data_IF_303633394782
#
_entry.id   IF_303633394782
#
_cell.length_a   1.000
_cell.length_b   1.000
_cell.length_c   1.000
_cell.angle_alpha   90.00
_cell.angle_beta   90.00
_cell.angle_gamma   90.00
#
_symmetry.space_group_name_H-M   'P 1'
#
loop_
_entity.id
_entity.type
_entity.pdbx_description
1 polymer ?
#
# COMPACT_ATOMS: atom_id res chain seq x y z
N UNK A 1 -9.43 -24.39 1.12
CA UNK A 1 -8.26 -24.34 0.39
C UNK A 1 -8.11 -23.01 -0.15
N UNK A 2 -9.00 -22.25 0.07
CA UNK A 2 -9.64 -20.77 -0.36
C UNK A 2 -8.52 -19.57 0.26
N UNK A 3 -8.40 -20.47 1.41
CA UNK A 3 -7.43 -19.16 2.14
C UNK A 3 -5.63 -18.62 1.60
N UNK A 4 -5.39 -20.02 1.59
CA UNK A 4 -3.84 -20.37 1.53
C UNK A 4 -3.70 -18.98 -0.05
N UNK A 5 -4.59 -19.34 -1.10
CA UNK A 5 -4.08 -18.43 -1.66
C UNK A 5 -4.38 -17.26 -2.24
N UNK A 6 -4.66 -16.66 -1.18
CA UNK A 6 -4.61 -15.07 -1.28
C UNK A 6 -3.52 -14.93 -0.46
N UNK A 7 -3.04 -15.26 0.13
CA UNK A 7 -1.45 -14.67 0.39
C UNK A 7 -0.89 -15.29 -0.45
N UNK A 8 -0.84 -16.28 -1.14
CA UNK A 8 0.53 -16.38 -2.00
C UNK A 8 -0.02 -15.45 -3.05
N UNK A 9 -0.59 -14.77 -3.66
CA UNK A 9 -1.08 -13.88 -4.62
C UNK A 9 -0.43 -12.87 -3.91
N UNK A 10 -0.54 -12.62 -2.99
CA UNK A 10 -0.52 -10.63 -2.14
C UNK A 10 1.40 -11.25 -1.97
N UNK A 11 1.52 -12.36 -1.77
CA UNK A 11 3.18 -12.29 -1.60
C UNK A 11 4.37 -11.99 -2.75
N UNK A 12 3.48 -12.52 -3.74
CA UNK A 12 3.59 -12.64 -5.31
C UNK A 12 4.13 -11.62 -5.68
N UNK A 13 2.91 -10.17 -5.57
CA UNK A 13 2.72 -9.34 -5.95
C UNK A 13 3.76 -8.22 -4.94
N UNK A 14 4.02 -8.27 -4.18
CA UNK A 14 5.09 -7.82 -3.09
C UNK A 14 6.25 -8.48 -3.92
N UNK A 15 6.38 -9.52 -4.03
CA UNK A 15 7.41 -9.63 -4.96
C UNK A 15 7.69 -9.04 -6.18
N UNK A 16 6.95 -8.97 -6.83
CA UNK A 16 6.83 -8.25 -8.14
C UNK A 16 7.73 -6.85 -8.06
N UNK A 17 6.70 -6.41 -7.19
CA UNK A 17 6.85 -4.65 -6.91
C UNK A 17 8.62 -4.24 -6.22
N UNK A 18 9.12 -5.76 -5.30
CA UNK A 18 10.19 -5.54 -5.20
C UNK A 18 11.41 -5.67 -6.53
N UNK A 19 10.52 -6.70 -7.25
CA UNK A 19 11.73 -6.87 -8.39
C UNK A 19 11.90 -5.52 -8.94
N UNK A 20 10.67 -4.98 -9.46
CA UNK A 20 10.61 -3.39 -10.11
C UNK A 20 11.74 -2.44 -9.41
N UNK A 21 11.21 -2.15 -7.88
CA UNK A 21 12.85 -1.50 -7.32
C UNK A 21 13.91 -1.64 -7.67
N UNK A 22 14.31 -3.38 -7.84
CA UNK A 22 15.55 -3.51 -7.71
C UNK A 22 16.04 -3.40 -9.35
N UNK A 23 15.17 -3.66 -10.25
CA UNK A 23 15.13 -3.57 -11.31
C UNK A 23 15.40 -2.01 -12.29
N UNK A 24 14.27 -1.21 -11.66
CA UNK A 24 15.00 0.11 -12.15
C UNK A 24 15.55 1.27 -11.49
N UNK A 25 15.85 0.80 -9.85
CA UNK A 25 17.19 1.19 -9.21
C UNK A 25 18.63 1.25 -9.51
N UNK A 26 18.58 -0.10 -10.45
CA UNK A 26 20.36 -0.45 -10.91
C UNK A 26 20.58 0.91 -11.71
N UNK A 27 19.49 1.41 -12.47
CA UNK A 27 20.20 2.65 -13.16
C UNK A 27 20.01 3.93 -12.45
N UNK A 28 19.91 4.35 -11.56
CA UNK A 28 20.20 5.40 -10.45
C UNK A 28 21.86 5.74 -10.19
N UNK A 29 22.13 7.14 -10.44
CA UNK A 29 23.44 7.03 -9.59
C UNK A 29 23.71 6.49 -8.76
N UNK A 30 25.16 7.00 -8.09
CA UNK A 30 25.51 6.25 -6.97
C UNK A 30 24.85 7.55 -5.70
N UNK A 31 24.77 8.53 -6.42
CA UNK A 31 24.00 9.52 -5.29
C UNK A 31 22.79 9.69 -5.87
N UNK A 32 21.91 9.23 -5.39
CA UNK A 32 20.41 9.63 -5.43
C UNK A 32 19.81 10.65 -5.03
N UNK A 33 19.19 11.68 -5.27
CA UNK A 33 18.43 12.59 -4.78
C UNK A 33 17.08 11.84 -4.69
N UNK A 34 16.98 12.06 -3.34
CA UNK A 34 15.76 11.37 -2.68
C UNK A 34 14.67 11.93 -1.93
N UNK A 35 14.93 13.49 -1.75
CA UNK A 35 14.15 14.32 -1.44
C UNK A 35 14.07 15.68 -2.23
N UNK A 36 12.78 16.10 -2.62
CA UNK A 36 12.52 16.70 -3.27
C UNK A 36 11.45 18.37 -2.58
N UNK A 37 12.10 19.51 -3.14
CA UNK A 37 11.40 20.61 -2.34
C UNK A 37 9.53 21.04 -3.26
N UNK A 38 8.87 21.81 -2.65
CA UNK A 38 7.99 22.52 -3.61
C UNK A 38 8.28 22.79 -4.67
N UNK A 39 9.05 23.15 -5.24
CA UNK A 39 9.70 23.60 -6.59
C UNK A 39 9.88 22.24 -7.09
N UNK A 40 9.97 21.23 -6.66
CA UNK A 40 10.94 20.03 -7.43
C UNK A 40 12.04 19.78 -7.77
N UNK A 41 13.05 20.62 -7.48
CA UNK A 41 14.13 20.59 -6.64
C UNK A 41 14.83 19.85 -5.95
N UNK A 42 15.68 19.00 -6.24
CA UNK A 42 16.34 18.24 -4.78
C UNK A 42 16.87 19.12 -3.95
N UNK A 43 16.99 18.75 -3.13
CA UNK A 43 17.11 19.50 -1.83
C UNK A 43 17.92 18.29 -0.60
N UNK A 44 17.80 16.63 -0.67
CA UNK A 44 18.32 16.02 -0.16
C UNK A 44 19.13 14.39 -0.89
N UNK A 45 20.07 14.15 -0.73
CA UNK A 45 20.50 12.82 -1.50
C UNK A 45 20.74 11.63 -0.47
N UNK A 46 20.85 10.66 -1.04
CA UNK A 46 21.63 9.61 -0.37
C UNK A 46 22.11 8.26 -1.43
N UNK A 47 22.71 7.07 -0.73
CA UNK A 47 23.66 6.50 -1.51
C UNK A 47 22.52 5.47 -2.20
N UNK A 48 22.70 5.65 -3.68
CA UNK A 48 21.82 4.33 -4.34
C UNK A 48 21.36 2.66 -3.78
N UNK A 49 22.59 2.48 -2.97
CA UNK A 49 22.34 1.12 -2.14
C UNK A 49 21.15 1.47 -1.12
N UNK A 50 21.28 2.22 -0.11
CA UNK A 50 20.21 3.05 0.99
C UNK A 50 19.04 3.28 0.25
N UNK A 51 19.02 4.31 -0.82
CA UNK A 51 17.87 4.55 -1.44
C UNK A 51 16.49 3.01 -2.00
N UNK A 52 17.57 1.85 -2.41
CA UNK A 52 16.98 1.11 -2.34
C UNK A 52 16.80 0.43 -1.63
N UNK A 53 17.31 0.09 -0.33
CA UNK A 53 16.90 -0.79 0.82
C UNK A 53 15.89 -0.38 1.68
N UNK A 54 15.76 1.59 1.45
CA UNK A 54 14.57 2.23 1.74
C UNK A 54 13.39 1.83 1.05
N UNK A 55 13.08 2.41 -0.38
CA UNK A 55 11.99 1.82 -1.28
C UNK A 55 11.65 0.10 -0.69
N UNK A 56 12.92 -1.12 -0.70
CA UNK A 56 12.36 -1.89 -0.41
C UNK A 56 11.75 -2.12 0.92
N UNK A 57 11.95 -1.44 1.46
CA UNK A 57 11.53 -1.51 3.42
C UNK A 57 9.82 -1.31 3.09
N UNK A 58 9.88 -0.23 2.36
CA UNK A 58 8.45 0.59 2.33
C UNK A 58 7.34 0.23 1.11
N UNK A 59 8.03 -0.10 0.24
CA UNK A 59 7.42 -1.19 -0.90
C UNK A 59 6.86 -2.97 -0.72
N UNK A 60 7.63 -3.28 0.18
CA UNK A 60 7.41 -5.01 0.38
C UNK A 60 7.05 -5.39 2.06
N UNK A 61 8.49 -4.81 2.93
CA UNK A 61 8.27 -5.25 4.19
C UNK A 61 7.03 -4.39 4.38
N UNK A 62 6.58 -3.34 4.46
CA UNK A 62 5.78 -2.45 5.32
C UNK A 62 4.21 -2.88 5.31
N UNK A 63 4.33 -2.93 3.65
CA UNK A 63 2.48 -3.67 3.34
C UNK A 63 2.30 -5.33 4.16
N UNK A 64 3.34 -5.64 3.75
CA UNK A 64 3.49 -7.16 4.53
C UNK A 64 3.30 -7.32 6.22
N UNK A 65 4.45 -6.77 6.68
CA UNK A 65 3.83 -6.27 7.95
C UNK A 65 2.47 -5.73 8.76
N UNK A 66 2.23 -5.07 8.34
CA UNK A 66 0.81 -4.16 8.34
C UNK A 66 -0.27 -5.42 7.75
N UNK A 67 -0.21 -6.01 6.67
CA UNK A 67 -1.58 -7.03 6.47
C UNK A 67 -1.73 -8.50 7.35
N UNK A 68 0.14 -8.57 7.42
CA UNK A 68 0.10 -9.27 8.94
C UNK A 68 -0.38 -9.32 10.53
N UNK A 69 -0.38 -7.84 11.03
CA UNK A 69 -0.76 -7.37 11.91
C UNK A 69 -2.44 -7.33 11.88
N UNK A 70 -2.11 -6.69 11.13
CA UNK A 70 -4.56 -6.45 11.21
C UNK A 70 -4.94 -7.58 10.82
N UNK A 71 -4.39 -9.05 10.34
CA UNK A 71 -5.00 -9.91 10.29
C UNK A 71 -4.97 -10.28 11.82
N UNK A 72 -3.88 -10.44 12.70
CA UNK A 72 -3.63 -11.47 13.75
C UNK A 72 -4.76 -10.61 14.33
N UNK A 73 -4.67 -8.92 14.34
CA UNK A 73 -5.70 -8.02 15.14
C UNK A 73 -7.23 -9.08 14.93
N UNK A 74 -7.35 -9.05 13.80
CA UNK A 74 -8.69 -9.68 13.26
C UNK A 74 -9.08 -10.96 14.22
N UNK A 75 -8.15 -11.73 14.06
CA UNK A 75 -8.57 -12.93 14.68
C UNK A 75 -8.09 -12.75 16.34
N UNK A 76 -7.69 -12.11 16.95
CA UNK A 76 -7.54 -12.49 18.59
C UNK A 76 -8.53 -11.59 19.28
N UNK A 77 -9.19 -10.22 18.74
CA UNK A 77 -10.02 -9.87 19.39
C UNK A 77 -11.03 -9.62 18.50
N UNK A 78 -12.23 -9.63 18.81
CA UNK A 78 -13.43 -8.76 18.16
C UNK A 78 -13.70 -7.54 18.93
N UNK A 79 -12.85 -6.98 19.81
CA UNK A 79 -13.08 -6.07 20.55
C UNK A 79 -12.55 -5.31 19.77
N UNK A 80 -11.44 -4.72 18.61
CA UNK A 80 -10.71 -4.22 18.14
C UNK A 80 -10.97 -3.58 16.79
N UNK A 81 -12.32 -5.08 16.37
CA UNK A 81 -12.87 -4.15 15.00
C UNK A 81 -13.86 -3.42 14.87
N UNK A 82 -13.58 -2.14 14.55
CA UNK A 82 -14.86 -1.13 14.21
C UNK A 82 -15.55 -0.96 12.95
N UNK A 83 -16.89 -1.45 12.90
CA UNK A 83 -17.37 -1.68 11.51
C UNK A 83 -18.57 -1.43 11.36
N UNK A 84 -19.56 -0.95 10.92
CA UNK A 84 -20.84 -0.59 10.77
C UNK A 84 -21.89 -2.07 11.46
N UNK A 85 -22.50 -1.81 12.00
CA UNK A 85 -23.64 -3.53 12.35
C UNK A 85 -23.22 -4.50 13.28
N UNK A 86 -21.88 -3.71 13.51
CA UNK A 86 -20.58 -4.67 14.71
C UNK A 86 -21.38 -6.08 14.97
N UNK A 87 -22.67 -5.99 15.78
CA UNK A 87 -23.17 -7.05 16.48
C UNK A 87 -23.79 -8.19 15.64
N UNK A 88 -24.30 -7.58 14.37
CA UNK A 88 -24.72 -8.28 13.23
C UNK A 88 -23.81 -9.32 12.80
N UNK A 89 -22.65 -8.26 12.05
CA UNK A 89 -21.60 -8.90 11.48
C UNK A 89 -20.24 -9.71 12.48
N UNK A 90 -20.14 -9.88 13.59
CA UNK A 90 -19.54 -10.18 14.31
C UNK A 90 -19.93 -11.03 15.57
N UNK A 91 -21.19 -11.43 15.04
CA UNK A 91 -22.26 -12.53 15.83
C UNK A 91 -21.97 -14.29 15.46
N UNK A 92 -21.29 -14.87 16.41
CA UNK A 92 -20.87 -16.33 16.21
C UNK A 92 -20.88 -17.04 14.76
N UNK A 93 -21.85 -17.21 14.09
CA UNK A 93 -22.23 -17.67 12.92
C UNK A 93 -21.58 -17.07 11.55
N UNK A 94 -21.12 -15.44 11.85
CA UNK A 94 -20.70 -14.85 10.47
C UNK A 94 -19.00 -14.13 10.83
N UNK A 95 -18.75 -14.04 12.22
CA UNK A 95 -17.73 -14.07 12.47
C UNK A 95 -16.14 -14.21 11.62
N UNK A 96 -16.26 -15.81 11.68
CA UNK A 96 -15.47 -15.68 10.84
C UNK A 96 -15.18 -15.73 9.08
N UNK A 97 -16.43 -15.78 8.68
CA UNK A 97 -16.33 -14.95 7.27
C UNK A 97 -16.27 -13.39 7.13
N UNK A 98 -15.99 -12.46 8.34
CA UNK A 98 -16.10 -10.95 8.29
C UNK A 98 -14.90 -10.99 8.97
N UNK A 99 -14.47 -11.67 9.34
CA UNK A 99 -13.04 -11.95 9.70
C UNK A 99 -11.72 -12.39 8.52
N UNK A 100 -12.77 -13.23 7.75
CA UNK A 100 -11.48 -13.53 6.58
C UNK A 100 -12.09 -12.16 4.85
N UNK A 101 -13.05 -11.48 5.31
CA UNK A 101 -13.21 -10.51 4.33
C UNK A 101 -12.50 -9.54 4.72
N UNK A 102 -12.96 -8.83 6.27
CA UNK A 102 -11.11 -7.75 6.23
C UNK A 102 -10.24 -8.08 6.12
N UNK A 103 -10.05 -9.41 6.51
CA UNK A 103 -7.78 -9.59 6.12
C UNK A 103 -7.75 -9.31 4.72
N UNK A 104 -8.69 -10.03 3.46
CA UNK A 104 -8.83 -9.82 2.26
C UNK A 104 -8.55 -8.05 1.92
N UNK A 105 -9.17 -7.32 2.34
CA UNK A 105 -9.23 -6.33 2.12
C UNK A 105 -8.15 -5.52 2.86
N UNK A 106 -7.56 -6.14 3.78
CA UNK A 106 -6.32 -5.33 4.32
C UNK A 106 -5.08 -5.92 3.60
N UNK A 107 -4.97 -6.71 2.73
CA UNK A 107 -4.10 -7.29 2.10
C UNK A 107 -4.45 -6.38 0.47
N UNK A 108 -5.67 -6.11 0.33
CA UNK A 108 -5.66 -4.85 -0.87
C UNK A 108 -4.88 -3.67 -0.65
N UNK A 109 -5.43 -3.02 0.34
CA UNK A 109 -4.94 -1.94 0.96
C UNK A 109 -3.12 -1.69 0.88
N UNK A 110 -2.61 -3.33 1.06
CA UNK A 110 -1.23 -3.21 1.51
C UNK A 110 -1.04 -3.27 -0.37
N UNK A 111 -1.51 -3.85 -1.18
CA UNK A 111 -1.18 -3.94 -2.79
C UNK A 111 -1.27 -2.25 -3.08
N UNK A 112 -2.64 -1.58 -2.82
CA UNK A 112 -2.54 -0.42 -3.24
C UNK A 112 -1.53 0.84 -2.94
N UNK A 113 -1.45 0.59 -1.48
CA UNK A 113 0.07 1.43 -0.76
C UNK A 113 1.14 0.97 -1.75
N UNK A 114 1.64 0.20 -1.83
CA UNK A 114 2.87 -0.40 -2.20
C UNK A 114 2.84 -0.34 -3.72
N UNK A 115 1.53 -0.23 -4.62
CA UNK A 115 1.43 0.07 -6.35
C UNK A 115 1.97 1.32 -6.18
N UNK A 116 1.52 2.51 -5.41
CA UNK A 116 1.75 3.77 -5.13
C UNK A 116 3.02 4.27 -4.82
N UNK A 117 3.95 3.32 -3.90
CA UNK A 117 4.96 3.59 -3.16
C UNK A 117 6.13 3.33 -4.94
N UNK A 118 5.70 1.77 -5.61
CA UNK A 118 5.86 1.68 -6.28
C UNK A 118 6.36 3.17 -8.16
N UNK A 119 5.06 3.72 -7.83
CA UNK A 119 4.35 5.17 -8.84
C UNK A 119 5.60 6.24 -8.14
N UNK A 120 5.93 6.05 -6.81
CA UNK A 120 6.83 6.96 -6.16
C UNK A 120 8.15 7.20 -6.51
N UNK A 121 8.70 5.61 -6.41
CA UNK A 121 9.70 5.23 -6.84
C UNK A 121 10.09 5.79 -8.30
N UNK A 122 9.06 5.43 -9.42
CA UNK A 122 8.95 5.10 -10.81
C UNK A 122 9.76 7.08 -10.71
N UNK A 123 8.77 7.83 -10.21
CA UNK A 123 8.66 9.39 -10.50
C UNK A 123 10.48 9.80 -9.79
N UNK A 124 10.80 8.69 -8.59
CA UNK A 124 12.45 9.68 -8.55
C UNK A 124 13.39 8.77 -9.21
N UNK A 125 13.03 7.56 -9.96
CA UNK A 125 14.28 6.99 -10.68
C UNK A 125 14.53 8.32 -12.57
N UNK A 126 13.02 8.83 -12.46
CA UNK A 126 12.65 9.98 -13.53
C UNK A 126 13.45 11.00 -13.27
N UNK A 127 13.05 11.70 -12.19
CA UNK A 127 13.58 13.12 -11.25
C UNK A 127 15.11 13.05 -11.77
N UNK A 128 16.01 11.58 -11.40
CA UNK A 128 17.86 11.53 -11.45
C UNK A 128 17.96 11.25 -12.95
N UNK A 129 17.17 11.26 -13.97
CA UNK A 129 17.52 10.94 -15.14
C UNK A 129 17.92 12.16 -15.92
N UNK A 130 18.27 13.75 -15.11
CA UNK A 130 17.60 14.69 -15.81
C UNK A 130 18.89 15.17 -14.48
N UNK A 131 19.82 16.55 -15.08
CA UNK A 131 20.82 16.80 -14.30
C UNK A 131 20.30 18.67 -14.48
N UNK A 132 20.17 19.64 -13.35
CA UNK A 132 19.90 18.79 -11.97
C UNK A 132 18.75 18.17 -12.08
N UNK A 133 19.06 17.44 -10.81
CA UNK A 133 17.30 16.20 -10.63
C UNK A 133 16.93 17.27 -10.37
N UNK A 134 15.33 17.03 -11.01
CA UNK A 134 13.81 17.38 -10.96
C UNK A 134 12.37 16.57 -11.27
N UNK A 135 11.69 16.57 -9.77
CA UNK A 135 11.00 16.23 -9.58
C UNK A 135 9.36 16.54 -10.59
N UNK A 136 8.87 15.85 -11.10
CA UNK A 136 7.41 16.14 -11.86
C UNK A 136 6.72 16.60 -10.48
N UNK A 137 6.48 17.80 -9.78
CA UNK A 137 5.48 17.81 -8.94
C UNK A 137 4.08 17.74 -9.76
N UNK A 138 3.37 18.51 -10.59
CA UNK A 138 2.06 17.45 -11.22
C UNK A 138 1.99 16.30 -11.53
N UNK A 139 2.56 15.36 -11.53
CA UNK A 139 2.89 14.33 -11.53
C UNK A 139 2.72 13.19 -10.29
N UNK A 140 3.04 13.93 -9.06
CA UNK A 140 3.19 13.71 -7.59
C UNK A 140 2.33 14.09 -7.37
N UNK A 141 1.18 15.34 -7.35
CA UNK A 141 0.21 15.80 -7.03
C UNK A 141 -0.85 14.93 -7.58
N UNK A 142 -0.96 14.57 -8.98
CA UNK A 142 -2.20 13.54 -9.63
C UNK A 142 -2.18 12.25 -9.09
N UNK A 143 -1.30 11.64 -8.85
CA UNK A 143 -0.27 10.28 -8.01
C UNK A 143 -1.37 10.22 -6.49
N UNK A 144 -1.03 11.40 -5.52
CA UNK A 144 -2.01 11.71 -5.00
C UNK A 144 -3.21 11.54 -4.81
N UNK A 145 -3.54 12.39 -5.05
CA UNK A 145 -5.27 12.57 -5.65
C UNK A 145 -6.12 11.29 -6.00
N UNK A 146 -5.48 10.68 -6.97
CA UNK A 146 -5.79 9.91 -7.38
C UNK A 146 -5.46 8.26 -6.48
N UNK A 147 -4.81 8.41 -5.25
CA UNK A 147 -4.37 7.79 -4.30
C UNK A 147 -5.60 7.89 -3.71
N UNK A 148 -6.09 8.67 -2.86
CA UNK A 148 -7.63 9.56 -2.31
C UNK A 148 -8.48 9.15 -2.96
N UNK A 149 -8.93 9.39 -4.18
CA UNK A 149 -9.85 8.68 -4.68
C UNK A 149 -9.78 7.43 -4.92
N UNK A 150 -8.99 6.58 -5.02
CA UNK A 150 -9.08 5.29 -4.49
C UNK A 150 -9.42 4.79 -2.70
N UNK A 151 -8.73 5.46 -2.20
CA UNK A 151 -8.88 5.16 -0.60
C UNK A 151 -10.56 5.46 -0.37
N UNK A 152 -11.43 6.31 -0.51
CA UNK A 152 -11.96 7.45 -0.48
C UNK A 152 -13.22 5.97 -1.52
N UNK A 153 -13.31 6.19 -2.20
CA UNK A 153 -14.32 4.85 -2.49
C UNK A 153 -14.15 3.84 -2.26
N UNK A 154 -13.14 3.47 -2.06
CA UNK A 154 -12.74 1.49 -1.17
C UNK A 154 -13.01 2.19 0.14
N UNK A 155 -13.51 3.46 0.81
CA UNK A 155 -14.04 3.15 2.18
C UNK A 155 -15.34 3.34 1.99
N UNK A 156 -15.77 4.11 1.17
CA UNK A 156 -17.55 4.57 1.18
C UNK A 156 -17.84 2.72 0.71
N UNK A 157 -17.67 2.29 -0.31
CA UNK A 157 -17.48 0.57 -0.68
C UNK A 157 -17.91 -0.08 0.73
N UNK A 158 -16.85 -0.35 1.17
CA UNK A 158 -16.07 -1.19 2.54
C UNK A 158 -17.25 -0.62 3.35
N UNK A 159 -17.39 0.50 3.79
CA UNK A 159 -18.76 1.10 4.69
C UNK A 159 -19.43 0.32 4.60
N UNK A 160 -20.47 0.37 3.05
CA UNK A 160 -21.20 -0.10 2.59
C UNK A 160 -22.12 -1.25 2.73
N UNK A 161 -20.63 -2.07 2.61
CA UNK A 161 -21.20 -3.54 2.42
C UNK A 161 -21.01 -3.71 3.72
N UNK A 162 -20.84 -3.13 4.60
CA UNK A 162 -21.23 -4.00 6.23
C UNK A 162 -22.56 -2.83 6.68
N UNK A 163 -23.50 -2.80 5.70
CA UNK A 163 -25.50 -2.18 6.17
C UNK A 163 -25.89 -3.73 6.23
N UNK A 164 -26.68 -3.92 6.79
CA UNK A 164 -27.68 -4.96 7.43
C UNK A 164 -28.38 -5.22 6.24
N UNK A 165 -28.65 -6.72 5.38
CA UNK A 165 -29.86 -6.51 4.78
C UNK A 165 -31.07 -6.37 5.44
N UNK A 166 -32.08 -5.62 4.52
CA UNK A 166 -33.39 -5.70 4.85
C UNK A 166 -33.45 -4.69 6.38
N UNK A 167 -32.71 -3.96 6.91
CA UNK A 167 -32.82 -2.93 7.42
C UNK A 167 -33.62 -1.39 6.58
N UNK A 168 -34.53 -1.35 6.01
CA UNK A 168 -35.39 -0.23 6.08
C UNK A 168 -35.96 0.22 6.91
#
# INVERSE_FOLDING_TARGET
MKRSSNWFVFFAFLGAAGAFVLYTGHVLPGRVASHFASSGHANSFMSRDGYIAFMLAFVVVLPGVMSGFMTLIFRSTTASINIPNRGYWLAPARRDATVAFLTRHGMILGAVVSTFLCFVHWLVVKANSVQPPQLANYLMQAGLAGLLVVLIVWTAWLWAAFRVPGAR
#
